data_IF_910031664875
#
_entry.id   IF_910031664875
#
_cell.length_a   1.000
_cell.length_b   1.000
_cell.length_c   1.000
_cell.angle_alpha   90.00
_cell.angle_beta   90.00
_cell.angle_gamma   90.00
#
_symmetry.space_group_name_H-M   'P 1'
#
loop_
_entity.id
_entity.type
_entity.pdbx_description
1 polymer ?
#
# COMPACT_ATOMS: atom_id res chain seq x y z
N UNK A 1 -14.33 0.88 1.09
CA UNK A 1 -12.96 0.07 1.51
C UNK A 1 -12.39 -0.95 0.49
N UNK A 2 -11.76 -0.88 -0.13
CA UNK A 2 -11.10 -2.08 -1.54
C UNK A 2 -9.69 -2.41 -0.89
N UNK A 3 -9.96 -3.85 -1.08
CA UNK A 3 -8.23 -4.74 -1.40
C UNK A 3 -8.08 -4.91 -2.67
N UNK A 4 -6.67 -5.13 -3.08
CA UNK A 4 -6.82 -5.78 -4.38
C UNK A 4 -5.25 -6.54 -3.61
N UNK A 5 -5.73 -8.37 -3.63
CA UNK A 5 -4.73 -9.29 -3.78
C UNK A 5 -4.02 -9.97 -4.31
N UNK A 6 -3.03 -10.93 -4.46
CA UNK A 6 -2.28 -11.69 -5.53
C UNK A 6 -2.13 -12.56 -4.48
N UNK A 7 -2.36 -13.94 -4.99
CA UNK A 7 -2.62 -15.49 -4.12
C UNK A 7 -1.08 -15.98 -4.75
N UNK A 8 -0.16 -15.37 -5.77
CA UNK A 8 1.21 -15.93 -5.96
C UNK A 8 2.04 -14.66 -5.90
N UNK A 9 3.15 -15.57 -5.56
CA UNK A 9 4.38 -14.33 -5.51
C UNK A 9 4.67 -13.94 -7.26
N UNK A 10 4.06 -12.32 -7.15
CA UNK A 10 4.54 -11.69 -8.39
C UNK A 10 6.09 -11.68 -8.44
N UNK A 11 6.05 -10.85 -9.91
CA UNK A 11 7.28 -10.70 -9.97
C UNK A 11 8.09 -9.14 -8.37
N UNK A 12 7.13 -8.78 -7.95
CA UNK A 12 7.32 -7.68 -7.15
C UNK A 12 7.13 -7.77 -5.57
N UNK A 13 6.75 -9.06 -5.61
CA UNK A 13 6.12 -9.63 -4.08
C UNK A 13 5.13 -8.65 -3.74
N UNK A 14 4.24 -7.80 -4.49
CA UNK A 14 3.07 -7.30 -4.37
C UNK A 14 1.81 -7.99 -3.30
N UNK A 15 1.74 -8.48 -2.61
CA UNK A 15 0.54 -9.47 -2.28
C UNK A 15 -0.83 -9.05 -1.86
N UNK A 16 -0.46 -7.76 -1.24
CA UNK A 16 -1.97 -7.00 -1.34
C UNK A 16 -2.08 -5.72 -1.18
N UNK A 17 -2.76 -4.84 -2.29
CA UNK A 17 -2.72 -3.47 -1.89
C UNK A 17 -4.43 -2.98 -1.68
N UNK A 18 -4.20 -2.46 -0.10
CA UNK A 18 -5.09 -2.03 0.71
C UNK A 18 -5.79 -0.79 1.05
N UNK A 19 -6.58 -0.31 0.37
CA UNK A 19 -7.30 0.99 0.12
C UNK A 19 -8.59 1.44 0.44
N UNK A 20 -8.80 2.75 0.36
CA UNK A 20 -10.40 2.99 0.80
C UNK A 20 -10.84 3.37 -0.92
N UNK A 21 -10.70 3.56 -1.86
CA UNK A 21 -11.48 3.30 -2.91
C UNK A 21 -10.61 3.28 -4.33
N UNK A 22 -11.05 2.86 -5.03
CA UNK A 22 -10.49 1.85 -6.25
C UNK A 22 -9.71 2.86 -7.12
N UNK A 23 -9.52 4.20 -7.33
CA UNK A 23 -8.64 5.45 -7.37
C UNK A 23 -7.56 4.92 -6.76
N UNK A 24 -7.68 4.53 -5.45
CA UNK A 24 -6.07 4.53 -4.76
C UNK A 24 -5.48 3.25 -5.29
N UNK A 25 -6.35 2.41 -5.56
CA UNK A 25 -6.04 1.02 -6.22
C UNK A 25 -5.23 1.48 -7.25
N UNK A 26 -6.00 1.78 -8.03
CA UNK A 26 -4.67 2.59 -9.43
C UNK A 26 -3.43 3.27 -9.52
N UNK A 27 -3.72 4.48 -8.22
CA UNK A 27 -2.58 5.29 -7.76
C UNK A 27 -1.31 4.06 -7.39
N UNK A 28 -1.37 3.52 -6.46
CA UNK A 28 -0.59 2.03 -6.19
C UNK A 28 0.02 1.62 -7.41
N UNK A 29 -1.02 0.90 -7.60
CA UNK A 29 -0.77 -0.10 -9.07
C UNK A 29 0.24 0.64 -10.48
N UNK A 30 0.04 2.11 -10.74
CA UNK A 30 0.90 2.67 -11.58
C UNK A 30 1.78 3.15 -10.39
N UNK A 31 2.35 3.65 -9.37
CA UNK A 31 3.51 3.63 -8.38
C UNK A 31 4.21 2.35 -9.23
N UNK A 32 4.29 1.09 -8.52
CA UNK A 32 4.68 -0.21 -8.79
C UNK A 32 5.07 -0.33 -10.02
N UNK A 33 4.27 -0.19 -11.35
CA UNK A 33 4.86 0.09 -12.57
C UNK A 33 6.11 1.07 -12.93
N UNK A 34 6.19 1.89 -12.67
CA UNK A 34 7.00 2.81 -12.37
C UNK A 34 8.04 2.66 -12.11
N UNK A 35 8.01 2.27 -10.83
CA UNK A 35 9.56 2.37 -10.07
C UNK A 35 10.30 0.89 -10.33
N UNK A 36 9.75 -0.56 -10.77
CA UNK A 36 10.05 -1.46 -10.86
C UNK A 36 10.16 -2.22 -12.55
N UNK A 37 9.83 -0.82 -13.42
CA UNK A 37 9.50 -1.65 -15.03
C UNK A 37 10.73 -0.28 -15.54
N UNK A 38 12.01 -1.11 -16.41
CA UNK A 38 12.75 -0.25 -17.36
C UNK A 38 12.26 -0.38 -18.77
N UNK A 39 11.50 -0.30 -19.14
CA UNK A 39 10.70 -0.90 -20.21
C UNK A 39 9.03 0.07 -20.20
N UNK A 40 8.87 1.06 -19.20
CA UNK A 40 7.76 2.03 -19.06
C UNK A 40 7.63 3.05 -20.35
N UNK A 41 6.91 3.90 -21.00
CA UNK A 41 6.77 5.03 -21.34
C UNK A 41 6.96 5.98 -20.45
N UNK A 42 7.39 7.25 -20.14
CA UNK A 42 7.70 8.45 -19.48
C UNK A 42 6.07 9.02 -19.24
N UNK A 43 5.04 8.79 -20.35
CA UNK A 43 4.13 8.92 -20.11
C UNK A 43 2.78 8.02 -20.07
N UNK A 44 3.18 6.82 -19.21
CA UNK A 44 2.47 6.18 -18.78
C UNK A 44 1.12 5.67 -17.70
N UNK A 45 1.42 6.69 -17.02
CA UNK A 45 0.96 7.16 -15.99
C UNK A 45 -0.74 8.34 -16.88
N UNK A 46 0.35 8.88 -17.25
CA UNK A 46 -0.89 10.24 -18.01
C UNK A 46 -2.01 9.30 -19.13
N UNK A 47 -1.05 8.12 -19.56
CA UNK A 47 -1.84 7.46 -20.58
C UNK A 47 -2.90 6.30 -20.15
N UNK A 48 -2.80 6.31 -18.59
CA UNK A 48 -3.48 5.26 -17.69
C UNK A 48 -4.82 6.10 -17.47
N UNK A 49 -4.55 7.65 -16.96
CA UNK A 49 -5.33 8.57 -16.53
C UNK A 49 -6.18 9.11 -17.58
N UNK A 50 -5.61 9.13 -18.79
CA UNK A 50 -6.62 9.08 -20.08
C UNK A 50 -7.90 8.33 -20.04
N UNK A 51 -7.57 7.36 -19.83
CA UNK A 51 -8.24 5.87 -20.32
C UNK A 51 -9.43 5.87 -18.88
N UNK A 52 -8.72 6.41 -17.42
CA UNK A 52 -9.44 6.00 -16.23
C UNK A 52 -9.45 7.85 -15.50
N UNK A 53 -9.85 9.03 -16.35
CA UNK A 53 -10.05 10.44 -15.94
C UNK A 53 -10.72 10.22 -14.33
N UNK A 54 -9.56 10.86 -13.61
CA UNK A 54 -9.78 10.93 -11.83
C UNK A 54 -11.11 11.92 -11.88
N UNK A 55 -10.66 13.00 -12.66
CA UNK A 55 -11.54 14.48 -13.16
C UNK A 55 -11.67 14.73 -14.73
N UNK A 56 -12.79 13.67 -15.39
CA UNK A 56 -13.24 14.34 -16.71
C UNK A 56 -12.91 15.49 -17.21
N UNK A 57 -12.91 16.60 -16.26
CA UNK A 57 -12.49 18.06 -16.86
C UNK A 57 -11.29 18.64 -16.88
N UNK A 58 -10.03 17.57 -16.43
CA UNK A 58 -8.76 17.82 -16.88
C UNK A 58 -8.13 17.83 -17.85
N UNK A 59 -8.93 17.45 -19.10
CA UNK A 59 -8.89 16.63 -20.08
C UNK A 59 -8.43 18.09 -21.14
N UNK A 60 -7.51 17.81 -21.47
CA UNK A 60 -7.01 19.36 -22.46
C UNK A 60 -8.16 19.20 -23.65
N UNK A 61 -8.68 20.27 -24.30
CA UNK A 61 -9.83 20.67 -24.65
C UNK A 61 -9.58 20.20 -26.61
N UNK A 62 -8.31 19.69 -26.79
CA UNK A 62 -7.89 19.14 -28.55
C UNK A 62 -8.13 17.55 -28.04
N UNK A 63 -8.31 17.08 -27.08
CA UNK A 63 -7.83 15.70 -26.73
C UNK A 63 -9.05 14.68 -26.69
N UNK A 64 -9.20 14.24 -28.08
CA UNK A 64 -10.44 13.31 -28.26
C UNK A 64 -10.18 12.64 -27.40
N UNK A 65 -11.16 12.07 -26.46
CA UNK A 65 -10.71 10.60 -25.90
C UNK A 65 -12.03 9.72 -25.76
N UNK A 66 -11.29 8.37 -25.94
CA UNK A 66 -11.90 7.36 -25.63
C UNK A 66 -13.19 7.49 -25.03
N UNK A 67 -14.50 7.33 -24.56
CA UNK A 67 -15.32 7.28 -23.37
C UNK A 67 -15.23 6.97 -22.38
N UNK A 68 -14.57 7.77 -21.44
CA UNK A 68 -14.28 7.90 -20.18
C UNK A 68 -14.78 6.66 -19.44
N UNK A 69 -14.20 5.46 -18.93
CA UNK A 69 -14.65 4.19 -18.48
C UNK A 69 -14.57 4.77 -16.74
N UNK A 70 -16.14 4.56 -16.27
CA UNK A 70 -15.53 4.22 -14.76
C UNK A 70 -15.24 3.15 -14.56
N UNK A 71 -14.43 3.42 -12.88
CA UNK A 71 -13.22 2.57 -12.55
C UNK A 71 -14.14 1.16 -11.97
N UNK A 72 -13.50 0.03 -12.57
CA UNK A 72 -14.65 -0.89 -11.74
C UNK A 72 -13.40 -1.70 -11.22
N UNK A 73 -13.82 -2.89 -10.60
CA UNK A 73 -13.12 -4.36 -10.12
C UNK A 73 -12.40 -4.54 -10.91
N UNK A 74 -13.20 -5.43 -11.66
CA UNK A 74 -12.65 -5.59 -13.13
C UNK A 74 -11.83 -4.97 -14.11
N UNK A 75 -11.56 -3.77 -14.31
CA UNK A 75 -11.08 -3.00 -14.80
C UNK A 75 -9.56 -3.07 -14.23
N UNK A 76 -9.65 -2.93 -12.68
CA UNK A 76 -8.12 -2.58 -11.94
C UNK A 76 -7.89 -4.20 -11.93
N UNK A 77 -8.33 -5.73 -12.08
CA UNK A 77 -8.37 -6.51 -11.94
C UNK A 77 -7.28 -6.91 -13.02
N UNK A 78 -7.41 -6.56 -14.70
CA UNK A 78 -7.26 -6.53 -15.76
C UNK A 78 -6.17 -5.81 -15.68
N UNK A 79 -5.54 -4.43 -14.91
CA UNK A 79 -4.90 -3.82 -14.78
C UNK A 79 -3.44 -4.33 -13.58
N UNK A 80 -4.03 -4.69 -12.55
CA UNK A 80 -2.97 -5.33 -11.90
C UNK A 80 -2.22 -6.78 -12.69
N UNK A 81 -3.18 -7.38 -13.39
CA UNK A 81 -2.56 -8.41 -14.05
C UNK A 81 -1.74 -8.27 -15.23
N UNK A 82 -1.95 -7.37 -16.03
CA UNK A 82 -0.89 -6.02 -16.73
C UNK A 82 0.60 -6.14 -15.99
N UNK A 83 0.53 -5.05 -14.94
CA UNK A 83 1.05 -4.43 -14.01
C UNK A 83 2.23 -5.48 -13.58
N UNK A 84 1.43 -6.35 -12.14
CA UNK A 84 2.10 -6.89 -12.05
C UNK A 84 2.57 -8.72 -12.18
N UNK A 85 2.06 -9.29 -13.66
CA UNK A 85 2.76 -10.00 -14.53
C UNK A 85 1.99 -11.41 -14.06
N UNK A 86 0.81 -11.16 -13.66
CA UNK A 86 0.13 -12.43 -13.24
C UNK A 86 -0.83 -12.34 -13.63
N UNK A 87 -2.17 -13.81 -13.77
CA UNK A 87 -2.86 -14.34 -14.39
C UNK A 87 -4.06 -13.81 -13.48
N UNK A 88 -4.83 -13.00 -14.10
CA UNK A 88 -6.54 -12.45 -13.76
C UNK A 88 -6.79 -13.48 -12.37
N UNK A 89 -6.77 -14.31 -12.58
CA UNK A 89 -7.11 -16.20 -11.79
C UNK A 89 -6.57 -15.37 -10.61
N UNK A 90 -5.70 -15.21 -10.27
CA UNK A 90 -4.70 -14.52 -8.92
C UNK A 90 -4.85 -13.40 -8.81
N UNK A 91 -5.68 -12.80 -8.94
CA UNK A 91 -5.99 -11.56 -8.80
C UNK A 91 -7.06 -11.18 -8.42
N UNK A 92 -7.70 -10.69 -6.82
CA UNK A 92 -8.92 -10.35 -6.41
C UNK A 92 -9.18 -8.99 -6.08
N UNK A 93 -9.83 -8.18 -6.87
CA UNK A 93 -10.28 -6.74 -6.10
C UNK A 93 -11.58 -6.95 -5.70
N UNK A 94 -11.78 -6.74 -4.22
CA UNK A 94 -13.19 -6.94 -3.31
C UNK A 94 -13.50 -5.81 -2.63
N UNK A 95 -14.42 -4.95 -2.26
CA UNK A 95 -14.84 -4.55 -1.38
C UNK A 95 -14.99 -4.87 0.12
N UNK A 96 -14.42 -4.87 1.01
CA UNK A 96 -14.47 -5.03 2.62
C UNK A 96 -15.46 -4.57 3.64
N UNK A 97 -16.05 -5.28 4.23
CA UNK A 97 -16.94 -4.35 4.99
C UNK A 97 -16.39 -3.37 6.06
N UNK A 98 -16.99 -2.26 6.25
CA UNK A 98 -16.47 -1.55 7.57
C UNK A 98 -18.06 -1.17 8.72
N UNK A 99 -17.46 -1.45 9.77
CA UNK A 99 -15.98 -1.32 10.37
C UNK A 99 -15.37 -2.90 10.03
N UNK A 100 -14.06 -2.87 10.16
CA UNK A 100 -13.27 -4.09 9.90
C UNK A 100 -12.88 -4.91 11.56
N UNK A 101 -12.81 -5.84 11.50
CA UNK A 101 -12.37 -6.35 12.89
C UNK A 101 -10.88 -6.86 12.99
N UNK A 102 -10.22 -7.40 13.83
CA UNK A 102 -8.94 -8.63 14.01
C UNK A 102 -9.17 -9.73 13.29
N UNK A 103 -10.21 -9.87 13.33
CA UNK A 103 -10.48 -11.55 12.44
C UNK A 103 -10.49 -10.70 10.97
N UNK A 104 -11.05 -9.80 10.78
CA UNK A 104 -11.01 -9.42 9.28
C UNK A 104 -9.50 -9.20 8.96
N UNK A 105 -8.52 -8.64 9.60
CA UNK A 105 -7.20 -8.22 9.18
C UNK A 105 -6.79 -10.00 9.03
N UNK A 106 -6.70 -11.31 10.14
CA UNK A 106 -6.05 -12.51 9.95
C UNK A 106 -6.62 -13.10 8.70
N UNK A 107 -7.94 -12.72 8.64
CA UNK A 107 -8.63 -13.31 6.81
C UNK A 107 -7.53 -13.07 5.99
N UNK A 108 -7.22 -11.81 6.24
CA UNK A 108 -6.48 -11.28 5.30
C UNK A 108 -5.21 -11.72 5.30
N UNK A 109 -4.12 -11.95 5.96
CA UNK A 109 -3.07 -12.17 6.20
C UNK A 109 -2.67 -13.89 5.28
N UNK A 110 -3.99 -14.79 6.16
CA UNK A 110 -4.21 -15.73 5.63
C UNK A 110 -4.26 -15.95 4.09
N UNK A 111 -5.00 -15.52 3.81
CA UNK A 111 -4.92 -15.62 2.43
C UNK A 111 -3.97 -15.28 1.49
N UNK A 112 -3.45 -14.03 1.82
CA UNK A 112 -2.28 -13.75 0.91
C UNK A 112 -0.91 -14.11 0.91
N UNK A 113 -0.77 -14.91 2.55
CA UNK A 113 0.36 -15.02 3.26
C UNK A 113 0.27 -16.61 2.97
N UNK A 114 -0.90 -17.60 2.58
CA UNK A 114 -1.00 -18.47 3.19
C UNK A 114 -0.65 -19.36 4.37
N UNK A 115 -0.33 -18.83 5.69
CA UNK A 115 -0.11 -18.82 6.49
C UNK A 115 -0.75 -19.83 7.63
N UNK A 116 -2.18 -20.65 7.35
CA UNK A 116 -2.71 -20.75 8.07
C UNK A 116 -3.63 -19.88 8.90
N UNK A 117 -4.80 -20.49 8.93
CA UNK A 117 -5.78 -19.90 10.11
C UNK A 117 -5.45 -19.34 11.69
N UNK A 118 -4.61 -20.38 11.85
CA UNK A 118 -4.25 -19.92 13.59
C UNK A 118 -3.03 -19.02 13.59
N UNK A 119 -1.91 -19.12 12.57
CA UNK A 119 -0.70 -18.17 12.72
C UNK A 119 -1.26 -16.93 11.99
N UNK A 120 -2.25 -16.88 10.77
CA UNK A 120 -2.40 -15.27 10.66
C UNK A 120 -3.30 -14.55 11.64
N UNK A 121 -4.12 -15.36 12.61
CA UNK A 121 -5.10 -15.11 14.51
C UNK A 121 -3.79 -14.58 15.16
N UNK A 122 -2.73 -15.65 15.10
CA UNK A 122 -1.76 -14.70 16.09
C UNK A 122 -0.45 -13.41 15.60
N UNK A 123 -0.62 -13.51 14.06
CA UNK A 123 -0.24 -12.32 13.88
C UNK A 123 -1.13 -11.29 13.84
N UNK A 124 -2.02 -11.23 13.32
CA UNK A 124 -3.17 -10.01 13.58
C UNK A 124 -3.29 -9.72 14.76
N UNK A 125 -3.39 -10.65 16.45
CA UNK A 125 -3.61 -10.04 17.44
C UNK A 125 -2.57 -9.57 18.05
N UNK A 126 -1.16 -9.89 17.74
CA UNK A 126 0.17 -9.28 18.33
C UNK A 126 -0.15 -7.74 17.41
N UNK A 127 -0.14 -8.01 16.30
CA UNK A 127 -0.19 -6.71 15.35
C UNK A 127 -1.01 -5.49 16.36
N UNK A 128 -2.14 -6.05 16.76
CA UNK A 128 -3.28 -4.79 17.06
C UNK A 128 -2.46 -4.58 18.72
N UNK A 129 -1.74 -5.30 19.26
CA UNK A 129 -2.19 -5.47 20.68
C UNK A 129 -0.69 -4.59 21.04
N UNK A 130 0.68 -5.06 19.62
CA UNK A 130 1.30 -3.69 19.93
C UNK A 130 1.11 -2.34 19.82
N UNK A 131 0.19 -1.91 18.37
CA UNK A 131 -0.14 -0.43 18.23
C UNK A 131 -0.86 -0.14 19.61
N UNK A 132 -1.98 -0.79 20.13
CA UNK A 132 -2.49 -0.57 21.31
C UNK A 132 -1.49 -0.09 22.37
N UNK A 133 -0.35 -0.63 22.57
CA UNK A 133 0.05 -0.22 23.53
C UNK A 133 0.84 1.33 23.75
N UNK A 134 0.76 2.16 22.73
CA UNK A 134 0.54 3.46 22.81
C UNK A 134 -1.04 4.17 22.92
N UNK A 135 -0.96 4.70 24.25
CA UNK A 135 -2.61 5.56 24.05
C UNK A 135 -2.93 6.67 23.05
N UNK A 136 -2.24 7.02 22.33
CA UNK A 136 -2.14 8.07 21.30
C UNK A 136 -2.29 7.38 19.94
N UNK A 137 -2.44 6.10 19.96
CA UNK A 137 -2.83 5.16 18.10
C UNK A 137 -3.55 3.58 19.02
N UNK A 138 -4.37 3.72 19.87
CA UNK A 138 -5.42 2.95 20.10
C UNK A 138 -6.57 2.72 19.51
N UNK A 139 -6.51 1.65 18.74
CA UNK A 139 -7.20 0.87 17.83
C UNK A 139 -8.12 -0.10 18.60
N UNK A 140 -9.59 0.11 17.73
CA UNK A 140 -10.66 -0.88 18.32
C UNK A 140 -10.39 -2.35 17.75
N UNK A 141 -10.04 -2.97 18.21
CA UNK A 141 -9.98 -4.17 17.82
C UNK A 141 -11.25 -4.55 17.09
N UNK A 142 -12.90 -4.54 17.40
CA UNK A 142 -14.06 -5.16 17.04
C UNK A 142 -14.60 -4.07 15.82
N UNK A 143 -13.91 -2.58 15.90
CA UNK A 143 -14.29 -1.83 14.88
C UNK A 143 -12.99 -0.94 14.76
N UNK A 144 -12.35 -1.20 13.80
CA UNK A 144 -11.66 -0.74 12.77
C UNK A 144 -11.53 0.82 11.88
N UNK A 145 -11.43 1.51 11.80
CA UNK A 145 -11.38 2.42 10.12
C UNK A 145 -10.65 1.98 9.17
N UNK A 146 -10.84 2.31 8.38
CA UNK A 146 -9.70 1.59 7.34
C UNK A 146 -8.63 2.65 6.87
N UNK A 147 -8.17 3.27 7.89
CA UNK A 147 -6.70 3.77 8.18
C UNK A 147 -5.79 2.61 9.23
N UNK A 148 -6.79 3.01 9.87
CA UNK A 148 -6.09 2.04 11.08
C UNK A 148 -5.95 0.54 10.40
N UNK A 149 -6.95 -0.34 9.85
CA UNK A 149 -6.94 -1.46 9.17
C UNK A 149 -5.83 -1.57 8.55
N UNK A 150 -5.64 -0.42 7.19
CA UNK A 150 -4.27 -0.24 6.50
C UNK A 150 -3.19 -0.53 6.91
N UNK A 151 -3.39 0.48 8.20
CA UNK A 151 -1.59 0.06 8.60
C UNK A 151 -1.63 -0.95 9.47
N UNK A 152 -2.31 -1.50 10.31
CA UNK A 152 -2.19 -2.41 10.60
C UNK A 152 -1.65 -3.93 9.48
N UNK A 153 -2.51 -4.01 8.86
CA UNK A 153 -2.35 -4.70 7.42
C UNK A 153 -0.66 -5.21 7.27
N UNK A 154 -0.43 -3.64 6.76
CA UNK A 154 1.48 -3.48 6.41
C UNK A 154 2.02 -4.11 7.55
N UNK A 155 2.01 -4.16 8.49
CA UNK A 155 2.55 -4.14 9.58
C UNK A 155 2.43 -5.87 9.91
N UNK A 156 1.36 -6.36 9.53
CA UNK A 156 0.86 -7.84 10.14
C UNK A 156 1.41 -8.78 8.69
N UNK A 157 1.61 -7.88 7.38
CA UNK A 157 2.34 -8.24 6.74
C UNK A 157 4.07 -9.01 6.43
N UNK A 158 4.46 -7.46 7.03
CA UNK A 158 5.63 -7.31 7.13
C UNK A 158 6.12 -8.78 8.06
N UNK A 159 5.52 -9.14 9.31
CA UNK A 159 6.21 -10.32 10.02
C UNK A 159 5.30 -11.28 9.60
N UNK A 160 4.35 -12.12 8.85
CA UNK A 160 3.72 -12.83 7.77
C UNK A 160 5.19 -13.20 6.91
N UNK A 161 5.85 -11.77 6.44
CA UNK A 161 6.67 -12.82 5.68
C UNK A 161 7.73 -13.20 6.20
N UNK A 162 8.64 -12.82 7.27
CA UNK A 162 9.60 -12.82 8.24
C UNK A 162 9.28 -13.82 8.93
N UNK A 163 8.13 -14.44 9.35
CA UNK A 163 7.88 -15.84 10.18
C UNK A 163 8.46 -17.04 9.48
N UNK A 164 9.21 -18.05 10.61
CA UNK A 164 9.38 -19.25 9.66
C UNK A 164 7.98 -20.18 9.87
N UNK A 165 7.53 -20.16 8.62
CA UNK A 165 6.79 -21.64 8.08
C UNK A 165 6.57 -22.57 9.06
N UNK A 166 7.60 -23.32 9.54
CA UNK A 166 7.76 -24.13 10.08
C UNK A 166 8.39 -24.07 11.95
N UNK A 167 7.62 -22.67 12.58
CA UNK A 167 7.22 -22.67 14.18
C UNK A 167 6.29 -23.98 14.42
N UNK A 168 7.17 -24.50 15.75
CA UNK A 168 6.38 -25.66 15.93
C UNK A 168 5.44 -25.88 16.85
N UNK A 169 5.53 -24.67 17.43
CA UNK A 169 4.19 -24.83 18.49
C UNK A 169 3.60 -22.91 18.79
N UNK A 170 2.74 -22.83 19.64
CA UNK A 170 1.95 -21.53 19.80
C UNK A 170 2.37 -20.90 20.20
N UNK A 171 3.43 -21.20 21.39
CA UNK A 171 3.63 -19.95 22.28
C UNK A 171 5.27 -19.70 21.84
N UNK A 172 6.02 -20.54 20.98
CA UNK A 172 7.01 -20.19 20.12
C UNK A 172 6.90 -18.96 19.17
N UNK A 173 5.59 -19.18 18.52
CA UNK A 173 5.17 -18.19 17.44
C UNK A 173 4.62 -17.07 17.82
N UNK A 174 3.83 -16.95 19.52
CA UNK A 174 3.83 -15.72 20.17
C UNK A 174 4.82 -14.88 20.36
N UNK A 175 6.07 -15.60 20.47
CA UNK A 175 7.05 -15.15 21.25
C UNK A 175 7.50 -14.49 19.98
N UNK A 176 7.68 -15.24 18.61
CA UNK A 176 8.37 -14.29 17.12
C UNK A 176 7.66 -13.08 16.99
N UNK A 177 5.92 -13.72 16.96
CA UNK A 177 5.35 -12.38 16.57
C UNK A 177 5.74 -10.92 17.71
N UNK A 178 5.69 -11.17 18.72
CA UNK A 178 5.84 -10.52 19.63
C UNK A 178 7.29 -9.73 19.16
N UNK A 179 8.33 -10.15 19.46
CA UNK A 179 9.54 -9.57 19.11
C UNK A 179 9.51 -8.77 17.48
N UNK A 180 9.09 -9.10 16.95
CA UNK A 180 8.90 -8.90 15.14
C UNK A 180 8.59 -7.91 15.25
N UNK A 181 7.14 -7.52 16.24
CA UNK A 181 6.68 -6.43 16.31
C UNK A 181 7.00 -5.31 16.43
N UNK A 182 8.02 -5.40 18.15
CA UNK A 182 9.00 -4.64 18.24
C UNK A 182 10.04 -3.98 17.57
N UNK A 183 10.15 -5.13 16.62
CA UNK A 183 11.67 -4.17 15.56
C UNK A 183 10.93 -3.67 14.65
N UNK A 184 9.49 -4.18 13.84
CA UNK A 184 8.58 -3.42 13.18
C UNK A 184 8.13 -1.65 13.27
N UNK A 185 7.65 -1.73 14.59
CA UNK A 185 7.68 0.03 15.32
C UNK A 185 8.67 0.66 15.55
N UNK A 186 10.27 -0.07 15.97
CA UNK A 186 11.39 0.63 15.42
C UNK A 186 11.70 0.89 14.20
N UNK A 187 11.41 0.44 13.27
CA UNK A 187 12.11 0.63 11.95
C UNK A 187 10.57 1.81 11.49
N UNK A 188 9.38 0.94 11.22
CA UNK A 188 8.49 2.63 11.69
C UNK A 188 8.90 4.13 12.13
N UNK A 189 9.27 3.91 13.29
CA UNK A 189 9.82 5.33 14.00
C UNK A 189 11.20 6.00 13.06
N UNK A 190 12.41 4.97 12.55
CA UNK A 190 13.45 5.53 11.89
C UNK A 190 13.21 6.01 10.60
N UNK A 191 12.00 5.09 9.85
CA UNK A 191 11.52 5.33 8.75
C UNK A 191 10.51 7.13 8.32
N UNK A 192 9.31 7.25 9.53
CA UNK A 192 9.15 8.21 9.90
C UNK A 192 10.10 9.70 9.95
N UNK A 193 11.21 9.13 10.69
CA UNK A 193 12.65 10.31 10.69
C UNK A 193 12.67 10.73 9.46
N UNK A 194 13.10 9.49 9.05
CA UNK A 194 14.26 9.34 7.06
C UNK A 194 13.34 10.51 5.98
N UNK A 195 11.59 10.22 6.52
CA UNK A 195 10.55 11.19 5.66
C UNK A 195 10.91 12.56 6.19
N UNK A 196 10.65 12.66 7.29
CA UNK A 196 10.63 14.40 7.91
C UNK A 196 11.65 14.61 7.59
N UNK A 197 12.98 14.03 7.61
CA UNK A 197 14.33 14.52 7.26
C UNK A 197 14.50 14.82 5.80
N UNK A 198 13.62 14.49 4.59
CA UNK A 198 13.69 14.27 3.63
C UNK A 198 12.67 15.44 3.07
N UNK A 199 11.51 15.64 3.79
CA UNK A 199 10.81 16.83 3.45
C UNK A 199 11.04 18.10 3.95
N UNK A 200 11.95 18.28 4.76
CA UNK A 200 12.79 19.39 5.21
C UNK A 200 13.94 19.41 4.09
N UNK A 201 14.44 18.44 3.69
CA UNK A 201 15.20 18.88 2.99
C UNK A 201 15.08 19.27 1.67
N UNK A 202 14.22 18.62 1.33
CA UNK A 202 13.20 19.39 -0.06
C UNK A 202 12.83 21.00 0.27
N UNK A 203 12.21 21.40 1.15
CA UNK A 203 12.28 22.59 1.68
C UNK A 203 13.15 23.73 1.61
N UNK A 204 14.11 23.60 1.96
CA UNK A 204 15.38 23.77 2.26
C UNK A 204 16.12 24.07 0.52
N UNK A 205 16.02 22.90 -0.09
CA UNK A 205 16.10 23.21 -1.51
C UNK A 205 15.65 23.99 -2.24
N UNK A 206 14.19 23.98 -2.21
CA UNK A 206 13.25 25.14 -2.69
C UNK A 206 13.57 26.74 -1.96
N UNK A 207 13.96 26.88 -1.28
CA UNK A 207 14.24 27.74 -0.90
C UNK A 207 15.65 28.49 -0.94
N UNK A 208 16.52 27.55 -1.18
CA UNK A 208 17.78 28.02 -2.18
C UNK A 208 17.64 28.03 -3.38
N UNK A 209 16.80 28.33 -3.74
CA UNK A 209 16.12 28.65 -5.44
C UNK A 209 16.27 27.73 -6.56
N UNK A 210 16.44 26.25 -6.02
CA UNK A 210 15.95 24.93 -7.04
C UNK A 210 14.78 25.01 -7.25
N UNK A 211 14.54 24.51 -9.00
CA UNK A 211 13.14 24.33 -8.98
C UNK A 211 12.91 23.12 -8.96
N UNK A 212 11.46 22.80 -8.51
CA UNK A 212 10.78 21.73 -7.95
C UNK A 212 11.05 20.75 -9.18
N UNK A 213 11.26 21.18 -10.64
CA UNK A 213 11.53 19.11 -11.43
C UNK A 213 13.22 18.90 -11.14
N UNK A 214 14.30 20.18 -10.50
CA UNK A 214 15.45 19.56 -9.93
C UNK A 214 15.33 18.63 -9.17
N UNK A 215 14.60 19.64 -7.94
CA UNK A 215 14.95 19.04 -6.50
C UNK A 215 13.93 17.54 -6.67
N UNK A 216 12.62 17.31 -7.48
CA UNK A 216 12.01 16.27 -7.53
C UNK A 216 12.93 15.10 -8.09
N UNK A 217 14.11 15.45 -8.99
CA UNK A 217 14.83 14.46 -10.02
C UNK A 217 15.90 14.09 -8.73
N UNK A 218 16.67 14.79 -8.05
CA UNK A 218 17.32 14.52 -7.16
C UNK A 218 17.26 14.02 -6.02
N UNK A 219 15.78 14.04 -5.83
CA UNK A 219 15.03 13.12 -4.58
C UNK A 219 14.15 12.05 -4.39
N UNK A 220 14.66 11.90 -5.80
CA UNK A 220 13.61 10.55 -6.42
C UNK A 220 12.46 10.42 -6.34
N UNK A 221 11.72 11.68 -6.63
CA UNK A 221 10.47 11.98 -6.17
C UNK A 221 9.45 12.46 -7.09
N UNK A 222 8.16 12.36 -7.26
CA UNK A 222 7.32 13.07 -8.61
C UNK A 222 7.41 14.33 -8.22
N UNK A 223 6.74 15.61 -9.08
CA UNK A 223 6.91 17.16 -9.04
C UNK A 223 5.83 16.77 -8.24
N UNK A 224 4.75 16.44 -8.40
CA UNK A 224 3.65 16.47 -7.34
C UNK A 224 3.89 16.13 -6.15
N UNK A 225 5.18 15.33 -6.01
CA UNK A 225 5.13 15.08 -4.44
C UNK A 225 5.64 15.98 -3.72
N UNK A 226 6.83 16.39 -4.50
CA UNK A 226 7.40 17.90 -4.09
C UNK A 226 6.35 18.69 -3.94
N UNK A 227 5.55 19.33 -4.49
CA UNK A 227 4.15 20.10 -4.51
C UNK A 227 3.41 20.43 -3.52
N UNK A 228 2.84 19.08 -3.29
CA UNK A 228 2.27 18.21 -1.46
C UNK A 228 3.54 18.42 -0.55
N UNK A 229 4.65 18.78 -0.46
CA UNK A 229 5.61 18.89 0.54
C UNK A 229 5.52 20.41 1.09
N UNK A 230 5.31 21.00 -0.31
CA UNK A 230 5.16 22.73 -0.02
C UNK A 230 4.35 22.66 0.02
N UNK A 231 3.22 22.46 0.02
CA UNK A 231 1.74 23.22 0.43
C UNK A 231 1.52 22.92 1.88
N UNK A 232 2.54 22.22 2.22
CA UNK A 232 2.08 21.77 4.34
C UNK A 232 3.26 22.93 4.89
#
# INVERSE_FOLDING_TARGET
>A
MFTLSTTVHNRYNTALIYVGILEEIRAELIGEAMDNRVYISEDFADQVEVVFPTDPSELDDDAVLVTPRELTPELLTALAANILGTSVKHITVEEVATPATTDTLAGLVDRVHHTGPEVARIIAKGTVEANNTSPLMAVNPAAMTERELGRLWQAASMLASELPHDTADEEELEVAVKMATSAVEFSALELERARIYRDVTIRVAVAKGLSGANVARAAHVTRQRVASILAN
#
